data_IF_166759377576
#
_entry.id   IF_166759377576
#
_cell.length_a   1.000
_cell.length_b   1.000
_cell.length_c   1.000
_cell.angle_alpha   90.00
_cell.angle_beta   90.00
_cell.angle_gamma   90.00
#
_symmetry.space_group_name_H-M   'P 1'
#
loop_
_entity.id
_entity.type
_entity.pdbx_description
1 polymer ?
#
# COMPACT_ATOMS: atom_id res chain seq x y z
N UNK A 1 -8.63 7.23 45.99
CA UNK A 1 -8.76 7.20 44.90
C UNK A 1 -9.99 8.07 44.08
N UNK A 2 -9.89 9.16 43.51
CA UNK A 2 -11.70 9.10 43.24
C UNK A 2 -12.02 8.25 41.82
N UNK A 3 -12.92 7.74 42.06
CA UNK A 3 -13.86 7.06 40.94
C UNK A 3 -14.45 8.12 39.83
N UNK A 4 -14.63 9.23 39.89
CA UNK A 4 -14.57 9.74 38.75
C UNK A 4 -13.89 10.32 37.83
N UNK A 5 -12.80 10.29 38.49
CA UNK A 5 -11.00 10.22 37.20
C UNK A 5 -10.86 8.85 36.39
N UNK A 6 -11.56 7.62 37.05
CA UNK A 6 -11.54 6.61 36.43
C UNK A 6 -12.83 6.41 35.12
N UNK A 7 -13.88 6.87 35.79
CA UNK A 7 -14.81 6.87 34.73
C UNK A 7 -14.55 7.66 33.53
N UNK A 8 -14.18 9.12 33.48
CA UNK A 8 -13.73 10.01 32.70
C UNK A 8 -12.56 9.34 31.65
N UNK A 9 -11.55 8.70 32.04
CA UNK A 9 -10.22 8.49 31.52
C UNK A 9 -10.92 7.15 30.26
N UNK A 10 -12.26 6.57 30.79
CA UNK A 10 -12.79 5.20 30.23
C UNK A 10 -13.51 5.79 29.14
N UNK A 11 -14.25 7.28 29.61
CA UNK A 11 -14.55 7.77 28.49
C UNK A 11 -13.93 8.82 27.30
N UNK A 12 -12.78 8.94 27.73
CA UNK A 12 -11.84 9.55 26.51
C UNK A 12 -11.29 8.14 25.83
N UNK A 13 -10.64 7.13 26.29
CA UNK A 13 -10.39 6.00 25.63
C UNK A 13 -11.14 5.51 24.63
N UNK A 14 -12.52 5.43 24.94
CA UNK A 14 -14.19 4.89 23.92
C UNK A 14 -14.44 5.81 23.13
N UNK A 15 -14.28 7.30 23.46
CA UNK A 15 -14.66 8.17 22.32
C UNK A 15 -13.89 8.49 21.04
N UNK A 16 -12.09 8.31 21.42
CA UNK A 16 -11.26 9.10 20.85
C UNK A 16 -10.20 7.78 19.78
N UNK A 17 -10.19 6.87 20.61
CA UNK A 17 -9.67 5.74 19.87
C UNK A 17 -10.11 5.23 18.35
N UNK A 18 -11.65 4.70 18.68
CA UNK A 18 -11.95 3.78 17.65
C UNK A 18 -12.84 4.95 15.95
N UNK A 19 -13.06 6.04 16.42
CA UNK A 19 -13.56 6.83 15.23
C UNK A 19 -12.39 7.19 14.38
N UNK A 20 -11.30 7.86 15.01
CA UNK A 20 -9.90 8.41 14.40
C UNK A 20 -9.18 7.30 13.90
N UNK A 21 -8.70 6.29 14.47
CA UNK A 21 -8.35 5.62 13.49
C UNK A 21 -8.75 4.73 12.43
N UNK A 22 -10.57 4.77 12.36
CA UNK A 22 -11.21 4.03 11.14
C UNK A 22 -10.96 5.27 10.09
N UNK A 23 -10.97 6.66 10.24
CA UNK A 23 -10.85 7.45 9.49
C UNK A 23 -9.36 7.21 9.05
N UNK A 24 -8.42 7.38 9.77
CA UNK A 24 -7.10 7.53 9.16
C UNK A 24 -6.94 6.00 8.22
N UNK A 25 -7.21 4.77 8.86
CA UNK A 25 -7.61 3.81 7.97
C UNK A 25 -7.72 3.93 6.12
N UNK A 26 -9.21 4.89 6.32
CA UNK A 26 -9.95 4.68 5.35
C UNK A 26 -9.26 6.08 4.21
N UNK A 27 -8.50 6.74 4.81
CA UNK A 27 -7.82 7.62 4.13
C UNK A 27 -6.37 7.03 3.32
N UNK A 28 -5.84 6.58 3.94
CA UNK A 28 -4.84 5.40 3.94
C UNK A 28 -5.03 4.68 3.04
N UNK A 29 -6.21 3.93 2.73
CA UNK A 29 -6.74 2.96 2.19
C UNK A 29 -7.07 4.13 0.56
N UNK A 30 -7.65 5.10 0.87
CA UNK A 30 -8.16 5.67 -0.64
C UNK A 30 -6.94 6.04 -1.29
N UNK A 31 -5.86 7.08 -0.52
CA UNK A 31 -4.50 7.30 -0.92
C UNK A 31 -3.79 6.30 -1.56
N UNK A 32 -3.55 4.71 -1.31
CA UNK A 32 -2.94 3.49 -1.58
C UNK A 32 -3.59 3.49 -3.12
N UNK A 33 -5.23 3.24 -2.55
CA UNK A 33 -5.76 3.16 -4.13
C UNK A 33 -5.74 3.33 -5.36
N UNK A 34 -5.77 5.20 -4.78
CA UNK A 34 -5.12 6.34 -5.87
C UNK A 34 -3.99 6.08 -6.50
N UNK A 35 -2.91 6.08 -4.99
CA UNK A 35 -1.74 6.14 -6.09
C UNK A 35 -1.64 4.51 -7.11
N UNK A 36 -1.72 3.44 -6.69
CA UNK A 36 -1.76 2.47 -7.53
C UNK A 36 -2.01 2.72 -8.81
N UNK A 37 -3.79 3.32 -8.80
CA UNK A 37 -4.42 3.21 -10.04
C UNK A 37 -3.23 4.18 -10.76
N UNK A 38 -2.88 5.43 -10.41
CA UNK A 38 -1.77 6.42 -10.77
C UNK A 38 -0.18 5.91 -11.85
N UNK A 39 -0.25 4.68 -10.61
CA UNK A 39 1.59 3.96 -11.65
C UNK A 39 0.53 3.05 -12.82
N UNK A 40 -0.57 2.34 -12.30
CA UNK A 40 -1.09 1.44 -13.60
C UNK A 40 -1.13 2.58 -14.99
N UNK A 41 -1.64 3.90 -14.60
CA UNK A 41 -1.92 4.44 -15.54
C UNK A 41 -0.63 5.26 -16.27
N UNK A 42 0.80 5.16 -15.65
CA UNK A 42 1.50 5.78 -15.64
C UNK A 42 2.43 4.96 -16.61
N UNK A 43 2.39 3.55 -16.22
CA UNK A 43 2.96 2.37 -16.80
C UNK A 43 1.60 1.60 -17.94
N UNK A 44 0.85 2.35 -18.28
CA UNK A 44 0.22 1.78 -19.71
C UNK A 44 -0.49 0.25 -19.17
N UNK A 45 -0.83 0.34 -17.52
CA UNK A 45 -2.03 -1.22 -17.42
C UNK A 45 -2.79 -0.99 -17.35
N UNK A 46 -3.58 -1.97 -18.21
CA UNK A 46 -5.17 -1.94 -18.13
C UNK A 46 -5.76 -2.32 -17.18
N UNK A 47 -7.26 -1.77 -16.50
CA UNK A 47 -7.73 -2.06 -15.56
C UNK A 47 -6.96 -1.77 -13.86
N UNK A 48 -6.75 -0.37 -14.53
CA UNK A 48 -6.44 0.54 -13.30
C UNK A 48 -7.35 0.65 -12.08
N UNK A 49 -8.61 0.61 -12.23
CA UNK A 49 -9.40 0.23 -11.03
C UNK A 49 -9.64 -0.68 -10.20
N UNK A 50 -8.70 -1.76 -10.90
CA UNK A 50 -8.51 -2.93 -9.97
C UNK A 50 -7.60 -2.28 -8.44
N UNK A 51 -7.09 -1.30 -8.55
CA UNK A 51 -6.62 -0.84 -7.24
C UNK A 51 -7.36 -0.57 -5.75
N UNK A 52 -8.85 -0.60 -6.19
CA UNK A 52 -9.65 -0.43 -5.27
C UNK A 52 -10.64 -1.76 -4.86
N UNK A 53 -9.78 -2.91 -5.29
CA UNK A 53 -10.23 -4.49 -4.59
C UNK A 53 -9.05 -5.31 -4.04
N UNK A 54 -8.83 -5.18 -2.59
CA UNK A 54 -7.85 -6.01 -2.17
C UNK A 54 -7.42 -6.92 -2.57
N UNK A 55 -7.78 -7.81 -3.19
CA UNK A 55 -7.29 -9.05 -4.16
C UNK A 55 -6.87 -8.43 -5.56
N UNK A 56 -7.68 -7.55 -6.17
CA UNK A 56 -7.41 -7.47 -7.60
C UNK A 56 -6.60 -6.38 -7.69
N UNK A 57 -6.21 -5.83 -6.66
CA UNK A 57 -4.96 -4.45 -6.66
C UNK A 57 -3.09 -5.71 -6.60
N UNK A 58 -3.16 -7.25 -6.25
CA UNK A 58 -2.28 -7.52 -5.77
C UNK A 58 -1.95 -7.87 -7.46
N UNK A 59 -3.53 -8.99 -8.30
CA UNK A 59 -3.20 -8.95 -9.31
C UNK A 59 -2.82 -7.53 -10.40
N UNK A 60 -3.08 -6.14 -10.45
CA UNK A 60 -2.72 -5.05 -10.76
C UNK A 60 -1.46 -4.84 -10.20
N UNK A 61 -0.34 -5.11 -9.13
CA UNK A 61 0.47 -4.88 -8.85
C UNK A 61 1.52 -5.63 -9.93
N UNK A 62 1.30 -7.33 -9.81
CA UNK A 62 1.76 -8.44 -10.96
C UNK A 62 1.96 -8.12 -12.33
N UNK A 63 0.37 -7.78 -13.07
CA UNK A 63 0.53 -6.77 -14.27
C UNK A 63 1.38 -5.60 -14.46
N UNK A 64 1.86 -4.30 -13.18
CA UNK A 64 2.06 -3.55 -13.57
C UNK A 64 3.61 -3.92 -13.53
N UNK A 65 4.12 -4.78 -13.01
CA UNK A 65 5.54 -5.69 -12.86
C UNK A 65 6.22 -6.31 -13.73
N UNK A 66 4.57 -6.49 -14.79
CA UNK A 66 5.01 -7.53 -15.99
C UNK A 66 5.32 -9.20 -15.60
N UNK A 67 5.01 -9.66 -14.43
CA UNK A 67 4.70 -10.86 -14.10
C UNK A 67 3.59 -11.57 -13.83
N UNK A 68 3.20 -13.15 -14.30
CA UNK A 68 2.40 -13.57 -14.12
C UNK A 68 1.74 -13.79 -13.38
N UNK A 69 0.47 -13.63 -13.63
CA UNK A 69 -0.44 -13.81 -12.62
C UNK A 69 -0.52 -15.04 -11.18
N UNK A 70 -0.44 -15.83 -11.55
CA UNK A 70 -0.28 -17.46 -10.93
C UNK A 70 1.08 -17.10 -9.96
N UNK A 71 1.42 -15.93 -9.67
CA UNK A 71 2.80 -15.63 -8.47
C UNK A 71 1.30 -15.31 -7.30
N UNK A 72 0.44 -14.87 -7.71
CA UNK A 72 -0.62 -14.74 -6.75
C UNK A 72 -0.58 -15.97 -5.70
N UNK A 73 -0.05 -17.04 -6.05
CA UNK A 73 -0.04 -18.16 -5.12
C UNK A 73 1.03 -18.13 -4.46
N UNK A 74 2.04 -17.68 -4.95
CA UNK A 74 3.28 -17.63 -4.76
C UNK A 74 3.70 -16.83 -3.16
N UNK A 75 2.36 -15.54 -3.25
CA UNK A 75 2.48 -14.98 -2.03
C UNK A 75 1.40 -15.29 -0.99
N UNK A 76 1.09 -16.63 -1.19
CA UNK A 76 0.33 -16.96 0.07
C UNK A 76 1.23 -18.04 0.95
N UNK A 77 2.69 -18.59 0.21
CA UNK A 77 3.74 -18.82 0.88
C UNK A 77 4.50 -18.00 1.87
N UNK A 78 4.31 -18.37 3.04
CA UNK A 78 5.05 -17.75 4.49
C UNK A 78 6.65 -17.56 3.87
N UNK A 79 7.56 -16.13 3.68
CA UNK A 79 8.79 -16.09 3.53
C UNK A 79 9.13 -15.80 1.79
N UNK A 80 8.13 -16.64 1.02
CA UNK A 80 8.12 -16.57 -0.03
C UNK A 80 7.64 -15.41 -0.89
N UNK A 81 6.22 -14.90 0.01
CA UNK A 81 5.68 -13.92 -0.27
C UNK A 81 6.79 -12.54 0.05
N UNK A 82 7.92 -12.30 0.85
CA UNK A 82 8.80 -11.49 0.78
C UNK A 82 9.71 -11.39 -0.26
N UNK A 83 10.13 -12.60 -0.57
CA UNK A 83 11.10 -12.24 -1.97
C UNK A 83 10.32 -12.21 -3.02
N UNK A 84 9.10 -12.54 -3.46
CA UNK A 84 8.05 -12.13 -4.80
C UNK A 84 7.89 -10.75 -4.42
N UNK A 85 7.31 -10.72 -3.10
CA UNK A 85 7.10 -8.44 -3.26
C UNK A 85 8.20 -7.76 -3.61
N UNK A 86 9.45 -8.20 -2.80
CA UNK A 86 10.60 -7.23 -3.16
C UNK A 86 11.38 -7.09 -4.57
N UNK A 87 10.84 -8.14 -5.53
CA UNK A 87 10.96 -8.67 -7.17
C UNK A 87 9.82 -7.73 -7.69
N UNK A 88 8.93 -7.63 -7.56
CA UNK A 88 7.70 -6.98 -7.80
C UNK A 88 7.67 -5.59 -7.87
N UNK A 89 8.11 -5.50 -6.52
CA UNK A 89 8.36 -3.59 -6.22
C UNK A 89 9.39 -3.25 -6.78
N UNK A 90 10.53 -4.07 -7.07
CA UNK A 90 11.72 -3.73 -8.14
C UNK A 90 11.77 -3.25 -9.38
N UNK A 91 10.47 -4.51 -9.85
CA UNK A 91 10.06 -3.91 -11.34
C UNK A 91 9.11 -3.38 -11.77
N UNK A 92 8.56 -2.95 -10.71
CA UNK A 92 7.23 -1.63 -10.37
C UNK A 92 8.67 -0.21 -10.71
N UNK A 93 9.26 -0.55 -10.27
CA UNK A 93 10.16 0.80 -9.80
C UNK A 93 10.93 1.06 -11.30
N UNK A 94 11.58 -0.19 -11.67
CA UNK A 94 11.89 -0.60 -13.21
C UNK A 94 11.27 0.20 -14.37
N UNK A 95 9.77 -0.26 -14.05
CA UNK A 95 8.53 0.23 -15.27
C UNK A 95 8.49 1.55 -14.81
N UNK A 96 8.59 2.28 -14.04
CA UNK A 96 8.53 3.59 -13.32
C UNK A 96 9.90 4.82 -13.48
N UNK A 97 11.11 3.87 -14.60
CA UNK A 97 12.42 4.34 -14.36
C UNK A 97 13.27 4.69 -13.46
N UNK A 98 13.08 4.09 -12.03
CA UNK A 98 13.49 4.37 -10.92
C UNK A 98 14.65 3.02 -10.67
N UNK A 99 15.84 3.60 -9.78
CA UNK A 99 16.94 2.51 -9.70
C UNK A 99 15.97 1.26 -8.27
N UNK A 100 16.86 0.38 -8.44
CA UNK A 100 16.30 -0.76 -8.13
C UNK A 100 16.35 -0.59 -6.46
N UNK A 101 17.62 0.48 -6.15
CA UNK A 101 17.61 0.64 -4.51
C UNK A 101 16.67 1.16 -3.71
N UNK A 102 16.09 2.07 -4.48
CA UNK A 102 14.69 2.68 -4.03
C UNK A 102 13.96 1.53 -3.34
N UNK A 103 13.87 0.57 -3.38
CA UNK A 103 13.04 -0.34 -2.93
C UNK A 103 13.58 -0.31 -0.86
N UNK A 104 14.37 0.09 -0.57
CA UNK A 104 14.96 0.35 0.80
C UNK A 104 14.02 1.28 1.26
N UNK A 105 13.66 2.53 0.58
CA UNK A 105 13.23 3.45 0.53
C UNK A 105 11.61 3.63 0.82
N UNK A 106 11.00 1.99 0.18
CA UNK A 106 9.72 1.76 0.03
C UNK A 106 9.39 0.93 2.06
N UNK A 107 10.88 0.27 2.34
CA UNK A 107 10.43 -0.07 3.47
C UNK A 107 10.02 1.07 4.59
N UNK A 108 10.69 2.08 4.33
CA UNK A 108 10.59 3.34 5.74
C UNK A 108 8.83 3.69 5.73
N UNK A 109 7.91 3.98 6.42
CA UNK A 109 6.72 4.28 6.05
C UNK A 109 6.41 5.64 5.79
N UNK A 110 7.24 6.49 6.35
CA UNK A 110 7.18 8.06 5.75
C UNK A 110 7.62 8.20 4.18
N UNK A 111 8.76 7.21 4.03
CA UNK A 111 8.98 8.23 3.23
C UNK A 111 8.54 6.87 1.98
N UNK A 112 8.03 6.20 2.50
CA UNK A 112 7.26 5.18 1.21
C UNK A 112 6.03 5.97 0.27
N UNK A 113 5.59 6.86 1.40
CA UNK A 113 3.94 7.56 0.80
C UNK A 113 4.67 8.51 -0.08
N UNK A 114 5.71 9.53 0.19
CA UNK A 114 6.47 10.22 -0.77
C UNK A 114 6.67 9.53 -2.13
N UNK A 115 7.18 8.26 -1.89
CA UNK A 115 7.89 7.29 -2.69
C UNK A 115 6.69 7.08 -3.72
N UNK A 116 5.84 6.14 -3.66
CA UNK A 116 4.55 6.14 -4.32
C UNK A 116 3.89 7.56 -4.77
N UNK A 117 4.01 8.71 -4.36
CA UNK A 117 3.62 9.90 -4.80
C UNK A 117 4.39 10.07 -6.23
N UNK A 118 5.85 9.91 -5.70
CA UNK A 118 6.70 9.94 -6.93
C UNK A 118 6.23 8.77 -8.01
N UNK A 119 6.45 7.62 -7.89
CA UNK A 119 5.93 6.53 -8.61
C UNK A 119 4.13 7.00 -9.60
N UNK A 120 3.43 7.50 -8.47
CA UNK A 120 1.96 7.72 -9.61
C UNK A 120 1.73 8.87 -10.23
N UNK A 121 2.54 9.86 -9.69
CA UNK A 121 2.35 11.29 -10.39
C UNK A 121 3.55 12.02 -10.83
N UNK A 122 4.69 11.54 -10.42
CA UNK A 122 5.76 12.16 -10.78
C UNK A 122 6.36 11.87 -11.89
N UNK A 123 7.43 12.55 -12.43
CA UNK A 123 8.01 12.34 -14.26
C UNK A 123 8.75 10.81 -13.81
#
# INVERSE_FOLDING_TARGET
MDPSLFIMQYAEEAGGGGFGSILIAVLGYVFFALALMGIAKKTNTKNAWFAWIPILNIVLLLNIAKRPVWWLILLLIPLVNIIIGIIVGIDILKARGKPAWWIILLLIPIVNVIVLCILAWGK
#
